data_IF_153346903878
#
_entry.id   IF_153346903878
#
_cell.length_a   1.000
_cell.length_b   1.000
_cell.length_c   1.000
_cell.angle_alpha   90.00
_cell.angle_beta   90.00
_cell.angle_gamma   90.00
#
_symmetry.space_group_name_H-M   'P 1'
#
loop_
_entity.id
_entity.type
_entity.pdbx_description
1 polymer ?
#
# COMPACT_ATOMS: atom_id res chain seq x y z
N UNK A 1 -3.79 -9.43 -22.98
CA UNK A 1 -3.21 -8.33 -22.44
C UNK A 1 -3.62 -7.73 -21.11
N UNK A 2 -2.26 -7.62 -20.30
CA UNK A 2 -2.56 -7.14 -18.66
C UNK A 2 -3.01 -5.90 -18.76
N UNK A 3 -3.70 -5.64 -17.97
CA UNK A 3 -3.97 -4.25 -17.28
C UNK A 3 -3.26 -3.68 -16.52
N UNK A 4 -2.44 -2.07 -16.71
CA UNK A 4 -1.29 -1.59 -15.90
C UNK A 4 -2.16 -0.49 -14.85
N UNK A 5 -2.24 -0.62 -13.43
CA UNK A 5 -2.81 0.40 -12.92
C UNK A 5 -1.72 1.24 -12.19
N UNK A 6 -1.78 2.65 -12.27
CA UNK A 6 -1.12 3.50 -11.35
C UNK A 6 -2.14 3.16 -9.54
N UNK A 7 -0.95 2.88 -8.84
CA UNK A 7 -1.74 2.48 -7.18
C UNK A 7 -1.51 3.01 -6.34
N UNK A 8 -1.53 3.97 -5.87
CA UNK A 8 -1.49 4.89 -4.87
C UNK A 8 -1.85 4.77 -3.57
N UNK A 9 -1.06 4.47 -2.37
CA UNK A 9 -1.21 4.41 -1.06
C UNK A 9 -0.48 6.38 -0.54
N UNK A 10 -1.42 6.67 0.86
CA UNK A 10 -1.30 8.19 1.10
C UNK A 10 -2.15 7.92 2.43
N UNK A 11 -1.58 7.18 3.57
CA UNK A 11 -2.06 7.18 4.75
C UNK A 11 -1.40 7.75 6.19
N UNK A 12 -1.63 7.84 6.89
CA UNK A 12 -1.38 8.58 8.15
C UNK A 12 -1.46 7.38 9.34
N UNK A 13 -0.74 6.54 9.53
CA UNK A 13 -0.31 5.55 10.38
C UNK A 13 -0.74 6.04 12.03
N UNK A 14 -0.93 5.10 13.20
CA UNK A 14 -0.56 5.63 14.53
C UNK A 14 0.85 5.44 15.26
N UNK A 15 0.81 6.05 15.89
CA UNK A 15 2.48 5.94 16.98
C UNK A 15 2.65 4.67 17.89
N UNK A 16 1.67 4.17 17.78
CA UNK A 16 1.62 2.49 18.63
C UNK A 16 1.56 1.99 17.23
N UNK A 17 2.39 1.79 16.16
CA UNK A 17 1.93 0.38 15.41
C UNK A 17 2.78 -0.24 15.85
N UNK A 18 2.28 -1.69 15.69
CA UNK A 18 3.27 -2.86 16.09
C UNK A 18 4.25 -3.32 15.38
N UNK A 19 5.26 -3.50 16.19
CA UNK A 19 6.72 -3.68 15.42
C UNK A 19 6.66 -5.10 14.15
N UNK A 20 6.11 -5.65 14.40
CA UNK A 20 5.29 -6.91 13.06
C UNK A 20 5.14 -6.33 12.13
N UNK A 21 4.19 -5.53 12.45
CA UNK A 21 3.24 -5.03 11.51
C UNK A 21 4.53 -3.53 10.16
N UNK A 22 5.35 -3.24 11.29
CA UNK A 22 6.28 -2.12 10.54
C UNK A 22 7.38 -2.94 9.72
N UNK A 23 7.75 -4.25 10.51
CA UNK A 23 8.45 -5.56 9.67
C UNK A 23 8.03 -5.79 8.54
N UNK A 24 6.53 -5.85 8.26
CA UNK A 24 6.17 -6.09 7.07
C UNK A 24 5.93 -5.29 6.44
N UNK A 25 5.35 -4.07 6.44
CA UNK A 25 5.81 -2.94 5.65
C UNK A 25 7.21 -2.41 5.30
N UNK A 26 8.07 -2.84 6.27
CA UNK A 26 9.33 -2.77 5.38
C UNK A 26 9.74 -3.72 4.34
N UNK A 27 9.28 -5.04 4.75
CA UNK A 27 9.71 -5.84 3.96
C UNK A 27 8.95 -5.65 2.48
N UNK A 28 7.61 -5.42 2.16
CA UNK A 28 6.55 -4.82 1.28
C UNK A 28 7.36 -3.67 0.55
N UNK A 29 8.09 -3.05 1.46
CA UNK A 29 8.96 -1.88 0.40
C UNK A 29 9.89 -2.26 -0.16
N UNK A 30 10.88 -3.45 0.03
CA UNK A 30 11.73 -3.74 0.05
C UNK A 30 13.06 -3.78 0.69
N UNK A 31 12.95 -2.72 1.59
CA UNK A 31 13.63 -2.56 2.43
C UNK A 31 14.73 -3.68 3.25
N UNK A 32 13.62 -5.38 3.17
CA UNK A 32 14.30 -6.26 4.12
C UNK A 32 13.83 -7.37 2.77
N UNK A 33 15.37 -8.16 3.16
CA UNK A 33 15.24 -9.50 1.72
C UNK A 33 14.16 -10.37 1.96
N UNK A 34 14.01 -10.81 3.58
CA UNK A 34 13.20 -11.92 4.12
C UNK A 34 11.61 -11.15 4.98
N UNK A 35 10.63 -12.00 4.62
CA UNK A 35 9.47 -11.78 5.35
C UNK A 35 9.81 -11.85 6.54
N UNK A 36 8.66 -10.86 7.43
CA UNK A 36 8.84 -11.19 9.41
C UNK A 36 8.53 -12.43 9.62
N UNK A 37 8.55 -13.54 10.42
CA UNK A 37 8.07 -14.62 11.17
C UNK A 37 6.40 -13.92 11.40
N UNK A 38 5.77 -15.28 10.94
CA UNK A 38 4.07 -14.62 10.90
C UNK A 38 3.03 -14.47 10.19
N UNK A 39 3.68 -13.36 9.01
CA UNK A 39 3.11 -13.05 8.23
C UNK A 39 2.79 -14.34 7.19
N UNK A 40 1.48 -14.13 6.66
CA UNK A 40 0.47 -15.35 6.11
C UNK A 40 1.43 -14.98 4.56
N UNK A 41 2.10 -16.22 4.46
CA UNK A 41 2.84 -15.98 2.79
C UNK A 41 1.32 -16.49 1.48
N UNK A 42 0.45 -16.57 2.31
CA UNK A 42 -0.89 -17.01 1.06
C UNK A 42 -1.55 -15.66 0.70
N UNK A 43 -1.60 -14.56 1.85
CA UNK A 43 -2.03 -13.61 1.62
C UNK A 43 -0.72 -12.28 1.33
N UNK A 44 0.28 -12.73 1.52
CA UNK A 44 1.66 -11.78 1.11
C UNK A 44 2.56 -12.58 0.93
N UNK A 45 2.52 -12.76 -0.70
CA UNK A 45 3.16 -13.52 -1.31
C UNK A 45 4.79 -13.07 -1.75
N UNK A 46 4.33 -11.78 -2.58
CA UNK A 46 6.05 -11.07 -2.14
C UNK A 46 6.09 -9.59 -1.89
N UNK A 47 6.90 -8.75 -2.01
CA UNK A 47 7.10 -7.35 -2.02
C UNK A 47 6.58 -6.38 -3.12
N UNK A 48 5.03 -6.67 -2.55
CA UNK A 48 3.97 -5.57 -3.38
C UNK A 48 4.51 -4.13 -4.05
N UNK A 49 5.16 -3.40 -2.26
CA UNK A 49 5.36 -2.09 -2.62
C UNK A 49 6.69 -1.50 -3.13
N UNK A 50 7.70 -2.65 -3.25
CA UNK A 50 9.26 -1.91 -3.72
C UNK A 50 8.98 -1.71 -5.25
N UNK A 51 9.40 -0.23 -5.38
CA UNK A 51 9.45 0.65 -6.35
C UNK A 51 10.33 -0.23 -7.52
N UNK A 52 10.14 -0.53 -8.76
CA UNK A 52 10.47 -0.78 -10.21
C UNK A 52 11.35 0.13 -10.80
N UNK A 53 12.83 0.12 -10.47
CA UNK A 53 13.65 0.94 -11.37
C UNK A 53 13.41 1.10 -12.75
N UNK A 54 12.54 0.62 -12.91
CA UNK A 54 12.36 0.40 -14.59
C UNK A 54 10.37 0.82 -15.03
N UNK A 55 9.90 1.41 -13.61
CA UNK A 55 8.51 1.67 -14.01
C UNK A 55 8.20 2.81 -14.94
N UNK A 56 7.61 1.98 -15.39
CA UNK A 56 6.98 3.16 -16.87
C UNK A 56 6.14 4.59 -16.78
N UNK A 57 5.91 4.69 -15.39
CA UNK A 57 5.02 5.28 -14.87
C UNK A 57 6.25 6.83 -14.99
N UNK A 58 5.49 8.13 -15.62
CA UNK A 58 5.86 9.38 -15.48
C UNK A 58 6.30 10.04 -14.26
N UNK A 59 7.95 10.03 -14.14
CA UNK A 59 8.57 10.07 -12.62
C UNK A 59 8.77 8.93 -11.55
N UNK A 60 8.50 7.64 -12.57
CA UNK A 60 8.91 6.70 -11.56
C UNK A 60 7.85 5.78 -10.48
N UNK A 61 8.56 4.99 -9.98
CA UNK A 61 7.41 4.47 -8.84
C UNK A 61 8.08 4.78 -6.93
N UNK A 62 7.49 5.24 -6.55
CA UNK A 62 8.10 5.55 -5.23
C UNK A 62 7.28 5.05 -3.94
N UNK A 63 8.47 4.61 -2.84
CA UNK A 63 7.89 4.00 -1.59
C UNK A 63 8.17 3.95 -0.70
N UNK A 64 7.54 4.68 0.30
CA UNK A 64 8.31 5.26 1.84
C UNK A 64 7.78 4.91 2.60
N UNK A 65 8.10 4.16 4.06
CA UNK A 65 7.71 4.34 5.46
C UNK A 65 8.59 5.71 5.86
N UNK A 66 7.80 6.44 6.58
CA UNK A 66 8.81 7.74 7.81
C UNK A 66 8.05 7.47 9.13
N UNK A 67 8.96 8.39 10.09
CA UNK A 67 8.40 9.13 10.80
C UNK A 67 7.42 10.04 10.73
N UNK A 68 6.03 10.16 11.19
CA UNK A 68 5.39 11.55 10.81
C UNK A 68 5.55 12.41 11.94
N UNK A 69 5.29 13.77 11.52
CA UNK A 69 4.69 14.97 12.67
C UNK A 69 4.70 15.14 13.84
N UNK A 70 3.74 13.99 14.20
CA UNK A 70 2.96 13.47 15.37
C UNK A 70 3.35 12.50 16.43
N UNK A 71 4.88 12.13 15.62
CA UNK A 71 5.21 10.27 16.48
C UNK A 71 4.36 9.69 15.72
N UNK A 72 3.23 9.53 14.81
CA UNK A 72 2.88 8.48 14.17
C UNK A 72 3.69 8.03 13.07
N UNK A 73 3.65 7.43 11.84
CA UNK A 73 4.35 7.03 10.70
C UNK A 73 3.43 7.51 9.47
N UNK A 74 4.06 7.90 8.23
CA UNK A 74 3.55 7.80 7.10
C UNK A 74 3.85 6.71 6.46
N UNK A 75 2.81 6.64 5.22
CA UNK A 75 3.08 5.58 4.16
C UNK A 75 2.71 6.42 2.85
N UNK A 76 3.83 6.38 2.44
CA UNK A 76 3.40 6.77 1.25
C UNK A 76 4.19 6.19 0.15
N UNK A 77 3.06 5.26 -1.02
CA UNK A 77 3.33 4.66 -2.69
C UNK A 77 2.87 5.06 -3.27
N UNK A 78 3.57 5.31 -4.63
CA UNK A 78 3.10 4.91 -6.40
C UNK A 78 3.66 4.00 -7.06
N UNK A 79 2.80 3.21 -7.03
CA UNK A 79 3.62 1.96 -8.06
C UNK A 79 3.10 1.88 -9.38
N UNK A 80 2.73 0.87 -10.16
CA UNK A 80 2.97 0.67 -11.59
C UNK A 80 2.59 -0.83 -10.84
N UNK A 81 1.47 -1.19 -11.06
CA UNK A 81 0.62 -2.80 -10.85
C UNK A 81 0.04 -3.03 -12.07
N UNK A 82 0.18 -4.63 -11.97
CA UNK A 82 -0.61 -5.58 -12.85
C UNK A 82 -2.16 -5.69 -12.52
N UNK A 83 -2.54 -6.18 -13.38
CA UNK A 83 -4.23 -6.95 -12.68
C UNK A 83 -4.01 -7.87 -11.76
N UNK A 84 -3.26 -8.84 -11.71
CA UNK A 84 -2.57 -9.53 -10.66
C UNK A 84 -2.08 -9.65 -9.69
N UNK A 85 -1.77 -8.58 -9.24
CA UNK A 85 -1.04 -7.42 -8.41
C UNK A 85 -2.36 -6.90 -7.74
N UNK A 86 -3.28 -6.23 -8.30
CA UNK A 86 -4.69 -5.85 -7.70
C UNK A 86 -5.50 -6.86 -6.73
N UNK A 87 -5.02 -7.94 -7.36
CA UNK A 87 -5.87 -9.11 -6.13
C UNK A 87 -5.08 -9.22 -5.10
N UNK A 88 -3.76 -8.84 -4.64
CA UNK A 88 -3.27 -8.77 -3.32
C UNK A 88 -3.77 -7.15 -2.33
N UNK A 89 -4.60 -6.73 -3.33
CA UNK A 89 -4.58 -4.97 -2.62
C UNK A 89 -5.27 -5.56 -1.25
N UNK A 90 -6.16 -6.30 -0.83
CA UNK A 90 -7.15 -6.54 0.26
C UNK A 90 -6.24 -7.32 1.36
N UNK A 91 -5.15 -7.47 1.39
CA UNK A 91 -4.37 -8.44 1.92
C UNK A 91 -3.53 -7.11 2.58
N UNK A 92 -3.22 -6.39 1.92
CA UNK A 92 -2.24 -5.47 2.28
C UNK A 92 -3.44 -4.32 2.58
N UNK A 93 -4.45 -4.09 2.43
CA UNK A 93 -5.14 -3.00 3.47
C UNK A 93 -5.26 -3.72 4.27
N UNK A 94 -5.79 -5.00 4.78
CA UNK A 94 -6.22 -5.31 5.79
C UNK A 94 -5.03 -5.54 7.25
N UNK A 95 -3.65 -5.37 6.25
CA UNK A 95 -2.80 -5.37 6.77
C UNK A 95 -2.76 -3.97 7.95
N UNK A 96 -2.96 -2.89 7.05
CA UNK A 96 -2.85 -1.39 7.72
C UNK A 96 -4.13 -0.62 8.43
N UNK A 97 -5.30 -0.94 7.52
CA UNK A 97 -6.75 -0.16 7.59
C UNK A 97 -6.57 -0.33 9.83
N UNK A 98 -6.31 -1.66 10.13
CA UNK A 98 -6.68 -1.24 11.49
C UNK A 98 -5.20 -0.35 12.63
N UNK A 99 -4.74 0.34 11.89
CA UNK A 99 -3.58 0.92 12.46
C UNK A 99 -3.41 2.40 12.22
N UNK A 100 -4.65 2.51 10.78
CA UNK A 100 -4.98 3.99 10.15
C UNK A 100 -5.26 4.93 11.74
N UNK A 101 -4.87 6.03 11.60
CA UNK A 101 -4.94 7.39 12.56
C UNK A 101 -6.18 7.84 12.51
N UNK A 102 -6.65 7.73 11.02
CA UNK A 102 -7.55 8.70 11.02
C UNK A 102 -8.80 7.83 10.15
N UNK A 103 -9.77 7.75 10.03
CA UNK A 103 -10.72 7.46 9.38
C UNK A 103 -10.97 8.40 8.01
N UNK A 104 -11.04 7.57 6.58
CA UNK A 104 -11.34 8.86 5.27
C UNK A 104 -9.89 7.95 4.07
N UNK A 105 -9.85 9.17 3.27
CA UNK A 105 -8.65 8.93 2.49
C UNK A 105 -7.60 7.80 2.98
N UNK A 106 -7.50 7.01 1.78
CA UNK A 106 -6.15 6.20 2.20
C UNK A 106 -5.62 5.91 0.90
N UNK A 107 -5.66 6.27 -0.62
CA UNK A 107 -5.43 6.01 -1.90
C UNK A 107 -6.11 6.26 -2.56
N UNK A 108 -5.63 5.64 -3.91
CA UNK A 108 -6.49 5.27 -5.07
C UNK A 108 -5.89 3.93 -5.56
N UNK A 109 -6.78 3.80 -6.88
CA UNK A 109 -6.04 2.89 -7.87
C UNK A 109 -6.82 3.12 -9.14
N UNK A 110 -6.49 3.48 -10.62
CA UNK A 110 -6.60 3.47 -11.88
C UNK A 110 -5.86 3.12 -12.40
N UNK A 111 -6.34 2.44 -13.69
CA UNK A 111 -6.14 2.07 -14.92
C UNK A 111 -5.18 2.77 -15.32
N UNK A 112 -4.15 2.86 -16.39
CA UNK A 112 -3.27 4.06 -16.66
C UNK A 112 -3.58 4.27 -18.27
N UNK A 113 -4.56 3.45 -18.93
CA UNK A 113 -5.29 4.15 -19.60
C UNK A 113 -7.22 4.86 -19.10
N UNK A 114 -7.26 5.09 -18.36
CA UNK A 114 -8.57 5.29 -17.94
C UNK A 114 -8.31 6.78 -16.58
N UNK A 115 -9.67 7.70 -16.82
CA UNK A 115 -9.00 8.79 -15.91
C UNK A 115 -9.88 8.37 -14.45
N UNK A 116 -10.84 7.67 -14.45
CA UNK A 116 -11.69 7.36 -13.49
C UNK A 116 -10.90 6.42 -12.33
N UNK A 117 -10.72 6.99 -11.55
CA UNK A 117 -9.97 6.53 -9.82
C UNK A 117 -10.88 5.81 -9.17
N UNK A 118 -10.62 4.34 -9.03
CA UNK A 118 -10.84 4.04 -7.39
C UNK A 118 -10.64 4.04 -6.13
N UNK A 119 -11.57 5.27 -5.32
CA UNK A 119 -10.49 5.80 -4.13
C UNK A 119 -10.87 4.71 -3.08
N UNK A 120 -9.45 4.20 -1.99
CA UNK A 120 -9.62 3.50 -0.68
C UNK A 120 -9.97 4.28 0.40
N UNK A 121 -10.37 3.52 1.09
CA UNK A 121 -11.01 5.00 2.40
C UNK A 121 -10.87 3.41 3.35
N UNK A 122 -10.25 4.49 4.47
CA UNK A 122 -10.55 3.35 5.79
C UNK A 122 -11.15 4.17 6.88
N UNK A 123 -11.98 3.16 7.06
CA UNK A 123 -12.71 3.45 8.45
C UNK A 123 -13.16 1.96 9.41
N UNK A 124 -13.58 2.79 10.75
CA UNK A 124 -13.57 1.68 12.16
C UNK A 124 -12.67 0.86 11.78
N UNK A 125 -11.18 0.93 11.78
CA UNK A 125 -10.50 -0.10 11.45
C UNK A 125 -10.30 -1.02 10.39
N UNK A 126 -11.38 -0.93 9.64
CA UNK A 126 -11.41 -1.29 8.40
C UNK A 126 -11.28 -0.83 6.75
N UNK A 127 -11.56 -1.44 5.52
CA UNK A 127 -11.33 -0.82 4.29
C UNK A 127 -12.08 -0.89 3.44
N UNK A 128 -12.58 0.22 2.25
CA UNK A 128 -13.53 0.32 1.36
C UNK A 128 -13.34 0.51 0.25
N UNK A 129 -13.95 0.06 -0.78
CA UNK A 129 -13.08 0.91 -2.11
C UNK A 129 -14.62 2.00 -2.99
N UNK A 130 -14.80 2.89 -3.26
CA UNK A 130 -15.37 4.07 -3.73
C UNK A 130 -15.08 4.27 -5.01
N UNK A 131 -15.51 4.24 -6.36
CA UNK A 131 -15.65 4.33 -7.81
C UNK A 131 -16.07 6.03 -7.66
N UNK A 132 -15.26 6.81 -8.23
CA UNK A 132 -15.62 8.26 -8.59
C UNK A 132 -16.28 8.39 -9.63
#
# INVERSE_FOLDING_TARGET
MSLHYEVVLACALRDDLPDDVIAALRWHLGERPEPPPGLDPHVHAYPLLEPDPYSGLPGGDVAALRPGDHHGWGLFTRNLWLDDDLGMLTGLLDLIAPHAEHDGYAGHFRATDDAGPTVLVFRDGGHALHES
#
